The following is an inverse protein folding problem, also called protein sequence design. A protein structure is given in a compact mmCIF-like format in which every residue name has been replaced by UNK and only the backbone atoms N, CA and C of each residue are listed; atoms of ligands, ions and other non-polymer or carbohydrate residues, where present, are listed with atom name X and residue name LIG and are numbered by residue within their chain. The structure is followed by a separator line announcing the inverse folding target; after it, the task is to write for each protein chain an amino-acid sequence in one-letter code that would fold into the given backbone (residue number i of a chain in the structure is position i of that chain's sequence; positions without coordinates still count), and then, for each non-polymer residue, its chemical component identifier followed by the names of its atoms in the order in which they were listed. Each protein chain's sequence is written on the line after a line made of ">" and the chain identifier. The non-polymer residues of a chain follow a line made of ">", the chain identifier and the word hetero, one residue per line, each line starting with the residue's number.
data_IF_253594334951
#
_entry.id   IF_253594334951
#
_cell.length_a   1.000
_cell.length_b   1.000
_cell.length_c   1.000
_cell.angle_alpha   90.00
_cell.angle_beta   90.00
_cell.angle_gamma   90.00
#
_symmetry.space_group_name_H-M   'P 1'
#
loop_
_entity.id
_entity.type
_entity.pdbx_description
1 polymer ?
#
# COMPACT_ATOMS: atom_id res chain seq x y z
N UNK A 1 -10.39 -7.88 21.22
CA UNK A 1 -9.22 -7.52 19.93
C UNK A 1 -8.61 -8.57 19.30
N UNK A 2 -9.09 -10.18 19.11
CA UNK A 2 -8.97 -10.44 18.10
C UNK A 2 -9.94 -10.37 17.04
N UNK A 3 -10.92 -10.64 17.38
CA UNK A 3 -12.29 -10.07 16.09
C UNK A 3 -11.84 -8.80 15.32
N UNK A 4 -11.36 -7.60 16.00
CA UNK A 4 -10.73 -6.83 15.08
C UNK A 4 -9.79 -6.89 13.76
N UNK A 5 -8.81 -7.67 14.34
CA UNK A 5 -7.54 -8.46 13.34
C UNK A 5 -8.23 -9.24 12.61
N UNK A 6 -8.89 -10.36 12.62
CA UNK A 6 -9.56 -11.41 11.83
C UNK A 6 -10.35 -10.16 10.66
N UNK A 7 -11.19 -9.41 11.31
CA UNK A 7 -11.88 -8.84 10.46
C UNK A 7 -10.73 -7.91 9.11
N UNK A 8 -9.72 -7.74 9.66
CA UNK A 8 -8.71 -6.81 8.99
C UNK A 8 -7.81 -7.99 8.24
N UNK A 9 -7.97 -8.97 8.33
CA UNK A 9 -7.46 -9.77 7.50
C UNK A 9 -7.92 -10.85 6.81
N UNK A 10 -9.49 -10.65 6.80
CA UNK A 10 -10.34 -11.35 5.15
C UNK A 10 -10.66 -9.61 4.67
N UNK A 11 -10.50 -8.62 5.01
CA UNK A 11 -10.02 -7.10 3.96
C UNK A 11 -8.99 -7.41 3.60
N UNK A 12 -7.83 -7.53 4.42
CA UNK A 12 -6.67 -7.86 3.62
C UNK A 12 -6.43 -8.60 2.45
N UNK A 13 -7.10 -9.66 2.62
CA UNK A 13 -7.20 -11.03 1.46
C UNK A 13 -8.19 -10.43 0.58
N UNK A 14 -9.43 -10.06 0.55
CA UNK A 14 -9.85 -9.62 -0.46
C UNK A 14 -9.04 -8.31 -1.44
N UNK A 15 -8.35 -7.44 -0.37
CA UNK A 15 -7.46 -6.10 -0.93
C UNK A 15 -7.08 -7.21 -2.20
N UNK A 16 -6.11 -7.94 -1.53
CA UNK A 16 -4.95 -8.51 -2.22
C UNK A 16 -5.22 -9.23 -3.18
N UNK A 17 -6.37 -9.55 -3.28
CA UNK A 17 -7.02 -10.49 -4.28
C UNK A 17 -7.40 -9.61 -5.25
N UNK A 18 -8.01 -8.13 -5.45
CA UNK A 18 -8.71 -7.61 -6.20
C UNK A 18 -7.14 -6.17 -7.10
N UNK A 19 -6.04 -6.00 -5.94
CA UNK A 19 -5.36 -5.63 -7.11
C UNK A 19 -4.41 -6.51 -7.34
N UNK A 20 -4.42 -7.64 -7.39
CA UNK A 20 -3.76 -8.69 -8.18
C UNK A 20 -4.11 -8.57 -9.68
N UNK A 21 -5.79 -8.61 -9.19
CA UNK A 21 -6.49 -8.74 -10.57
C UNK A 21 -6.20 -7.17 -11.16
N UNK A 22 -6.40 -6.40 -10.71
CA UNK A 22 -6.09 -5.05 -11.21
C UNK A 22 -4.55 -5.00 -11.95
N UNK A 23 -3.32 -5.56 -11.44
CA UNK A 23 -2.35 -5.42 -11.58
C UNK A 23 -2.36 -6.23 -13.19
N UNK A 24 -3.45 -7.68 -13.24
CA UNK A 24 -2.87 -8.74 -14.68
C UNK A 24 -3.68 -7.41 -15.61
N UNK A 25 -4.97 -6.95 -15.40
CA UNK A 25 -5.77 -6.33 -16.11
C UNK A 25 -5.26 -4.68 -16.69
N UNK A 26 -4.52 -4.38 -16.06
CA UNK A 26 -3.20 -3.70 -16.16
C UNK A 26 -2.20 -3.53 -16.93
N UNK A 27 -1.67 -4.62 -17.39
CA UNK A 27 -0.94 -5.30 -18.02
C UNK A 27 -1.45 -5.81 -19.49
N UNK A 28 -2.33 -6.57 -19.02
CA UNK A 28 -3.48 -6.76 -20.88
C UNK A 28 -3.95 -5.32 -21.26
N UNK A 29 -3.62 -4.12 -20.74
CA UNK A 29 -4.43 -2.64 -21.61
C UNK A 29 -5.59 -2.91 -21.37
N UNK A 30 -6.32 -3.79 -19.96
CA UNK A 30 -7.63 -3.35 -20.05
C UNK A 30 -8.11 -2.97 -18.81
N UNK A 31 -7.79 -1.30 -18.73
CA UNK A 31 -7.33 -0.12 -17.95
C UNK A 31 -9.05 0.12 -17.41
N UNK A 32 -9.84 0.65 -17.83
CA UNK A 32 -11.22 0.47 -17.22
C UNK A 32 -11.79 -0.54 -16.67
N UNK A 33 -11.51 -1.95 -16.76
CA UNK A 33 -11.46 -2.79 -15.77
C UNK A 33 -11.03 -3.19 -14.44
N UNK A 34 -9.73 -2.33 -14.60
CA UNK A 34 -8.84 -2.53 -13.59
C UNK A 34 -9.34 -1.29 -12.86
N UNK A 35 -9.88 0.06 -13.00
CA UNK A 35 -10.12 0.86 -12.69
C UNK A 35 -11.66 0.62 -11.48
N UNK A 36 -12.28 -0.53 -11.95
CA UNK A 36 -13.23 -1.08 -11.37
C UNK A 36 -13.51 -2.27 -10.52
N UNK A 37 -11.63 -2.21 -10.45
CA UNK A 37 -11.44 -3.06 -9.23
C UNK A 37 -10.44 -2.20 -8.49
N UNK A 38 -9.67 -0.99 -8.77
CA UNK A 38 -9.46 -0.15 -7.98
C UNK A 38 -10.29 0.48 -7.22
N UNK A 39 -11.70 0.71 -7.57
CA UNK A 39 -12.57 1.13 -6.75
C UNK A 39 -13.09 0.83 -5.77
N UNK A 40 -13.34 -0.45 -5.94
CA UNK A 40 -13.60 -1.67 -5.07
C UNK A 40 -12.43 -2.09 -3.67
N UNK A 41 -11.24 -1.61 -4.12
CA UNK A 41 -10.10 -1.84 -3.02
C UNK A 41 -10.29 -0.37 -2.14
N UNK A 42 -10.55 0.58 -2.70
CA UNK A 42 -10.76 2.35 -2.18
C UNK A 42 -12.13 1.90 -0.93
N UNK A 43 -13.41 1.13 -1.31
CA UNK A 43 -14.32 0.54 -0.82
C UNK A 43 -13.77 -0.35 0.51
N UNK A 44 -12.79 -0.98 0.45
CA UNK A 44 -12.45 -1.85 1.19
C UNK A 44 -10.86 -1.25 2.17
N UNK A 45 -10.85 -0.24 1.84
CA UNK A 45 -9.80 0.13 2.77
C UNK A 45 -10.67 1.15 3.35
N UNK A 46 -11.97 1.55 2.89
CA UNK A 46 -12.45 2.88 3.59
C UNK A 46 -13.30 1.51 5.27
N UNK A 47 -13.51 0.42 4.95
CA UNK A 47 -14.02 -0.45 5.60
C UNK A 47 -12.92 -0.66 6.82
N UNK A 48 -11.56 -0.47 6.59
CA UNK A 48 -10.37 -1.60 7.35
C UNK A 48 -10.23 0.17 8.15
N UNK A 49 -10.43 1.35 7.88
CA UNK A 49 -10.06 2.63 8.50
C UNK A 49 -11.08 3.12 9.19
N UNK A 50 -12.25 2.82 9.11
CA UNK A 50 -13.57 2.95 9.63
C UNK A 50 -13.45 2.12 10.95
N UNK A 51 -12.73 0.66 10.77
CA UNK A 51 -13.26 -0.12 11.99
C UNK A 51 -12.05 0.15 13.17
N UNK A 52 -11.12 1.19 12.59
CA UNK A 52 -10.67 1.91 14.10
C UNK A 52 -11.50 2.58 14.94
N UNK A 53 -12.46 2.82 15.11
CA UNK A 53 -13.21 3.37 16.09
C UNK A 53 -14.20 2.75 16.91
N UNK A 54 -13.94 1.31 16.52
CA UNK A 54 -14.62 -0.53 17.34
C UNK A 54 -13.04 -0.43 18.06
N UNK A 55 -11.86 -0.61 18.07
CA UNK A 55 -10.58 -0.75 18.59
C UNK A 55 -10.61 0.20 19.83
N UNK A 56 -10.73 1.50 19.47
CA UNK A 56 -10.43 3.46 19.83
C UNK A 56 -11.44 2.58 21.50
N UNK A 57 -12.49 2.00 21.63
CA UNK A 57 -12.87 2.07 22.61
C UNK A 57 -12.41 1.22 23.89
N UNK A 58 -11.56 0.62 23.26
CA UNK A 58 -10.64 -0.41 24.01
C UNK A 58 -9.46 1.08 25.13
N UNK A 59 -9.80 0.74 26.57
CA UNK A 59 -8.86 1.86 26.97
C UNK A 59 -7.46 1.15 27.32
N UNK A 60 -6.48 2.02 27.97
CA UNK A 60 -5.34 1.73 28.55
C UNK A 60 -5.64 0.46 29.79
N UNK A 61 -6.08 0.32 30.28
CA UNK A 61 -6.66 -0.03 31.49
C UNK A 61 -7.07 -1.43 31.35
N UNK A 62 -7.97 -1.79 29.68
CA UNK A 62 -8.23 -2.64 30.03
C UNK A 62 -7.21 -4.10 28.88
N UNK A 63 -6.49 -2.82 28.27
CA UNK A 63 -5.28 -3.35 27.23
C UNK A 63 -4.26 -4.26 28.49
N UNK A 64 -3.91 -3.63 29.54
CA UNK A 64 -3.31 -3.78 30.22
C UNK A 64 -3.55 -5.79 30.66
N UNK A 65 -5.15 -5.56 30.92
CA UNK A 65 -4.92 -7.10 31.63
C UNK A 65 -4.64 -8.10 30.76
N UNK A 66 -4.85 -8.10 29.74
CA UNK A 66 -4.40 -9.27 28.84
C UNK A 66 -3.27 -9.57 27.49
N UNK A 67 -2.27 -7.52 27.69
CA UNK A 67 -1.37 -7.69 27.05
C UNK A 67 -0.28 -8.31 27.50
N UNK A 68 0.12 -9.37 28.42
CA UNK A 68 0.98 -10.05 28.46
C UNK A 68 0.96 -11.34 28.14
N UNK A 69 -0.78 -12.02 27.60
CA UNK A 69 -0.60 -13.17 26.97
C UNK A 69 -0.34 -13.13 25.66
N UNK A 70 -0.11 -11.61 25.08
CA UNK A 70 -0.19 -11.88 23.54
C UNK A 70 1.59 -12.28 23.19
N UNK A 71 2.70 -12.14 24.37
CA UNK A 71 4.12 -12.55 23.95
C UNK A 71 4.60 -11.36 22.93
N UNK A 72 5.18 -12.17 21.56
CA UNK A 72 5.84 -12.07 20.83
C UNK A 72 5.26 -11.11 19.63
N UNK A 73 3.89 -11.73 19.40
CA UNK A 73 2.50 -11.51 18.47
C UNK A 73 2.69 -10.06 17.75
N UNK A 74 2.63 -9.61 16.87
CA UNK A 74 2.72 -8.10 16.04
C UNK A 74 2.04 -8.18 14.99
N UNK A 75 1.42 -7.17 14.19
CA UNK A 75 1.12 -6.83 13.29
C UNK A 75 1.83 -6.74 12.03
N UNK A 76 3.18 -6.89 12.68
CA UNK A 76 4.51 -7.00 11.33
C UNK A 76 4.33 -8.59 10.88
N UNK A 77 3.86 -9.70 11.15
CA UNK A 77 4.10 -10.81 10.79
C UNK A 77 2.32 -10.81 10.54
N UNK A 78 1.89 -10.27 9.83
CA UNK A 78 0.97 -9.62 8.87
C UNK A 78 1.68 -9.94 7.41
N UNK A 79 1.61 -11.47 7.02
CA UNK A 79 2.13 -11.84 5.53
C UNK A 79 0.82 -11.15 4.60
N UNK A 80 -0.20 -10.80 4.65
CA UNK A 80 -1.29 -10.52 3.66
C UNK A 80 -1.11 -8.38 4.09
N UNK A 81 -0.81 -8.34 4.36
CA UNK A 81 -0.71 -6.64 4.91
C UNK A 81 0.56 -6.42 4.11
N UNK A 82 2.07 -6.89 4.63
CA UNK A 82 3.15 -7.26 3.43
C UNK A 82 2.96 -7.46 2.30
N UNK A 83 1.80 -8.24 1.68
CA UNK A 83 1.76 -8.66 0.25
C UNK A 83 0.99 -6.98 -0.40
N UNK A 84 0.24 -6.28 0.51
CA UNK A 84 -0.70 -5.35 -0.28
C UNK A 84 0.64 -4.21 -0.42
N UNK A 85 1.64 -4.13 0.71
CA UNK A 85 2.63 -3.63 0.76
C UNK A 85 3.67 -3.53 -0.86
N UNK A 86 4.04 -4.43 -0.52
CA UNK A 86 4.44 -4.73 -2.36
C UNK A 86 3.58 -4.80 -3.39
N UNK A 87 2.67 -5.10 -3.38
CA UNK A 87 1.83 -4.83 -4.65
C UNK A 87 2.03 -3.63 -5.09
N UNK A 88 1.70 -2.78 -3.90
CA UNK A 88 2.00 -1.34 -3.92
C UNK A 88 2.80 -0.39 -4.51
N UNK A 89 4.10 -1.29 -4.51
CA UNK A 89 5.82 -1.05 -4.47
C UNK A 89 6.46 -0.36 -3.45
N UNK A 90 5.98 -0.57 -2.36
CA UNK A 90 6.46 -0.70 -1.34
C UNK A 90 7.57 -1.98 -0.68
N UNK A 91 8.30 -2.09 -1.24
CA UNK A 91 9.15 -3.67 -1.59
C UNK A 91 10.59 -3.60 -0.65
N UNK A 92 10.38 -4.39 0.55
CA UNK A 92 11.49 -4.58 1.35
C UNK A 92 11.87 -6.43 0.79
N UNK A 93 13.08 -6.84 0.46
CA UNK A 93 13.47 -8.40 0.48
C UNK A 93 13.94 -8.82 2.08
N UNK A 94 14.26 -7.39 2.47
CA UNK A 94 14.27 -8.14 4.20
C UNK A 94 13.04 -8.56 5.03
N UNK A 95 11.90 -8.15 4.71
CA UNK A 95 10.85 -8.49 5.03
C UNK A 95 10.73 -10.20 5.03
N UNK A 96 11.08 -10.68 3.65
CA UNK A 96 10.61 -11.82 3.85
C UNK A 96 11.45 -12.97 4.98
N UNK A 97 12.56 -12.42 5.84
CA UNK A 97 13.06 -13.52 7.13
C UNK A 97 12.37 -13.01 8.03
N UNK A 98 11.36 -12.46 8.14
CA UNK A 98 10.11 -12.26 9.21
C UNK A 98 9.04 -13.56 9.24
N UNK A 99 9.20 -14.05 7.46
CA UNK A 99 8.02 -15.38 7.19
C UNK A 99 8.83 -16.77 7.27
N UNK A 100 10.18 -16.57 7.27
CA UNK A 100 11.19 -17.85 7.19
C UNK A 100 10.16 -19.32 7.79
N UNK A 101 9.34 -18.95 8.98
CA UNK A 101 9.01 -19.78 9.84
C UNK A 101 8.04 -20.54 9.13
N UNK A 102 7.02 -19.73 8.16
CA UNK A 102 5.37 -20.14 7.60
C UNK A 102 6.03 -20.03 5.70
N UNK A 103 6.33 -21.26 5.90
CA UNK A 103 6.52 -21.35 4.02
C UNK A 103 5.65 -20.93 2.97
N UNK A 104 4.49 -20.63 2.79
CA UNK A 104 3.57 -20.77 2.39
C UNK A 104 3.32 -19.18 2.26
N UNK A 105 3.56 -18.86 3.47
CA UNK A 105 3.71 -17.06 3.49
C UNK A 105 4.60 -16.19 3.07
N UNK A 106 5.70 -16.84 2.89
CA UNK A 106 7.43 -16.69 2.48
C UNK A 106 7.14 -16.65 0.75
N UNK A 107 6.60 -18.07 0.24
CA UNK A 107 6.80 -18.26 -1.29
C UNK A 107 5.67 -17.34 -1.85
N UNK A 108 4.64 -17.09 -1.43
CA UNK A 108 3.74 -16.36 -1.63
C UNK A 108 4.10 -14.73 -1.52
N UNK A 109 4.92 -14.25 -0.78
CA UNK A 109 5.56 -12.94 -0.61
C UNK A 109 6.60 -12.80 -1.56
N UNK A 110 7.58 -14.00 -1.37
CA UNK A 110 8.51 -14.18 -2.63
C UNK A 110 7.92 -13.66 -3.94
N UNK A 111 7.17 -14.32 -4.31
CA UNK A 111 6.82 -14.35 -5.70
C UNK A 111 6.05 -12.71 -6.17
N UNK A 112 5.16 -12.32 -5.23
CA UNK A 112 4.51 -10.98 -5.16
C UNK A 112 6.21 -9.91 -5.21
N UNK A 113 6.99 -10.28 -4.72
CA UNK A 113 8.44 -9.33 -4.64
C UNK A 113 9.00 -8.94 -5.88
N UNK A 114 9.32 -10.09 -6.69
CA UNK A 114 9.90 -10.72 -8.29
C UNK A 114 8.98 -10.23 -8.99
N UNK A 115 7.54 -10.24 -8.92
CA UNK A 115 6.77 -9.20 -10.03
C UNK A 115 6.27 -7.71 -10.00
N UNK A 116 6.27 -6.89 -10.54
CA UNK A 116 5.93 -5.47 -11.37
C UNK A 116 4.78 -5.04 -10.22
N UNK A 117 4.81 -4.58 -9.35
CA UNK A 117 3.43 -3.84 -9.09
C UNK A 117 2.60 -3.04 -9.55
N UNK A 118 1.60 -2.60 -9.16
CA UNK A 118 0.19 -1.70 -9.58
C UNK A 118 1.16 -0.99 -10.44
N UNK A 119 1.72 -0.14 -9.77
CA UNK A 119 2.32 1.37 -10.24
C UNK A 119 3.32 1.00 -11.56
N UNK A 120 3.98 -0.28 -10.89
CA UNK A 120 4.95 -0.46 -12.61
C UNK A 120 4.20 -1.02 -13.60
N UNK A 121 2.80 -2.04 -13.63
CA UNK A 121 2.38 -1.85 -14.32
C UNK A 121 1.58 -0.42 -15.58
N UNK A 122 0.83 0.26 -14.31
CA UNK A 122 0.85 1.33 -15.02
C UNK A 122 2.03 2.06 -15.67
N UNK A 123 2.61 2.31 -15.38
CA UNK A 123 3.84 3.20 -16.04
C UNK A 123 4.30 2.17 -17.70
N UNK A 124 4.66 0.81 -17.22
CA UNK A 124 4.40 -0.06 -18.45
C UNK A 124 3.06 0.16 -19.48
N UNK A 125 2.17 0.62 -19.18
CA UNK A 125 0.75 0.37 -19.75
C UNK A 125 0.99 2.06 -20.67
N UNK A 126 1.42 3.40 -19.97
CA UNK A 126 1.63 4.59 -20.13
C UNK A 126 2.70 4.31 -20.97
N UNK A 127 4.05 3.42 -21.31
CA UNK A 127 4.91 3.46 -22.29
C UNK A 127 4.26 3.03 -23.60
N UNK A 128 3.40 1.73 -23.64
CA UNK A 128 2.74 0.94 -24.65
C UNK A 128 1.98 2.19 -24.97
N UNK A 129 1.28 2.88 -24.57
CA UNK A 129 0.18 4.17 -25.20
C UNK A 129 1.03 5.29 -25.64
N UNK A 130 2.39 5.57 -26.00
CA UNK A 130 3.09 6.37 -26.40
C UNK A 130 3.29 7.61 -25.37
N UNK A 131 3.22 7.28 -23.96
CA UNK A 131 4.28 8.10 -22.75
C UNK A 131 5.20 7.93 -23.10
N UNK A 132 5.94 9.04 -22.79
CA UNK A 132 7.84 9.22 -22.44
C UNK A 132 8.05 8.80 -21.36
N UNK A 133 8.26 7.29 -21.21
CA UNK A 133 8.01 6.66 -19.53
C UNK A 133 9.98 6.15 -20.05
N UNK A 134 10.75 6.88 -18.98
CA UNK A 134 11.75 6.71 -19.14
C UNK A 134 12.44 5.13 -19.09
N UNK A 135 13.24 4.78 -19.86
CA UNK A 135 13.63 3.18 -20.01
C UNK A 135 14.38 2.53 -18.74
N UNK A 136 14.97 3.16 -18.20
CA UNK A 136 15.35 3.23 -16.77
C UNK A 136 14.02 2.65 -15.20
N UNK A 137 13.31 3.24 -15.79
CA UNK A 137 11.85 2.25 -15.01
C UNK A 137 11.29 1.40 -15.18
N UNK A 138 11.60 1.05 -16.61
CA UNK A 138 10.81 -0.08 -17.34
C UNK A 138 11.75 -0.92 -17.28
N UNK A 139 13.02 -1.65 -16.97
CA UNK A 139 14.18 -1.95 -16.57
C UNK A 139 14.19 -2.15 -15.20
N UNK A 140 13.86 -1.65 -14.38
CA UNK A 140 13.98 -1.07 -13.33
C UNK A 140 14.33 -2.36 -12.42
N UNK A 141 15.01 -3.21 -11.41
CA UNK A 141 15.03 -4.23 -10.32
C UNK A 141 13.61 -4.07 -9.38
N UNK A 142 12.99 -4.88 -10.14
CA UNK A 142 11.19 -4.70 -9.14
C UNK A 142 11.20 -4.96 -8.03
N UNK A 143 12.61 -5.85 -7.71
CA UNK A 143 12.11 -6.35 -6.41
C UNK A 143 12.60 -5.21 -4.98
N UNK A 144 13.15 -4.40 -5.49
CA UNK A 144 13.93 -3.18 -4.75
C UNK A 144 12.28 -2.48 -4.63
N UNK A 145 12.31 -1.67 -3.38
CA UNK A 145 11.36 -0.31 -3.54
C UNK A 145 11.06 0.61 -4.68
N UNK A 146 9.74 1.16 -4.48
CA UNK A 146 9.78 1.93 -5.99
C UNK A 146 10.67 3.27 -5.21
N UNK A 147 11.05 3.92 -6.15
CA UNK A 147 11.65 5.12 -5.86
C UNK A 147 11.47 6.41 -6.98
N UNK A 148 11.32 7.54 -6.62
CA UNK A 148 11.12 8.96 -7.87
C UNK A 148 11.83 8.48 -8.82
N UNK A 149 11.40 9.18 -10.04
CA UNK A 149 11.96 9.47 -11.31
C UNK A 149 11.44 10.49 -12.16
N UNK A 150 12.31 11.45 -11.55
CA UNK A 150 12.11 12.76 -12.04
C UNK A 150 12.05 13.42 -13.13
N UNK A 151 12.87 12.73 -14.36
CA UNK A 151 11.99 12.26 -15.47
C UNK A 151 10.57 11.89 -15.77
N UNK A 152 10.26 11.12 -15.11
CA UNK A 152 8.65 10.70 -15.11
C UNK A 152 8.01 11.84 -14.62
N UNK A 153 8.04 12.89 -13.95
CA UNK A 153 7.23 13.78 -13.43
C UNK A 153 6.72 14.79 -15.08
N UNK A 154 7.35 15.04 -15.57
CA UNK A 154 7.12 15.62 -16.84
C UNK A 154 6.11 15.07 -17.62
N UNK A 155 6.15 13.28 -17.66
CA UNK A 155 4.98 12.50 -18.24
C UNK A 155 3.53 13.00 -17.65
N UNK A 156 3.98 12.59 -16.16
CA UNK A 156 2.28 13.43 -15.54
C UNK A 156 1.93 14.44 -15.90
N UNK A 157 2.75 15.92 -16.39
CA UNK A 157 2.65 17.01 -15.78
C UNK A 157 1.81 16.78 -17.78
N UNK A 158 2.68 16.22 -18.54
CA UNK A 158 1.86 16.16 -20.05
C UNK A 158 0.27 15.77 -19.82
N UNK A 159 0.20 14.81 -19.58
CA UNK A 159 -1.49 14.28 -18.79
C UNK A 159 -2.17 14.93 -17.94
N UNK A 160 -1.81 15.82 -17.31
CA UNK A 160 -2.69 16.70 -16.86
C UNK A 160 -2.88 17.92 -17.60
N UNK A 161 -1.96 18.35 -18.14
CA UNK A 161 -2.18 19.76 -18.92
C UNK A 161 -3.23 19.23 -19.73
N UNK A 162 -3.78 18.13 -20.35
CA UNK A 162 -4.58 18.12 -21.46
C UNK A 162 -5.63 16.43 -21.07
N UNK A 163 -6.21 16.88 -19.73
CA UNK A 163 -7.24 16.04 -19.34
C UNK A 163 -8.51 15.30 -20.30
N UNK A 164 -8.61 16.35 -21.26
CA UNK A 164 -9.87 15.96 -22.22
C UNK A 164 -9.10 14.65 -23.42
N UNK A 165 -7.81 15.03 -23.34
CA UNK A 165 -7.27 13.78 -24.62
C UNK A 165 -7.09 13.03 -24.01
N UNK A 166 -6.50 13.00 -22.35
CA UNK A 166 -5.71 11.85 -21.74
C UNK A 166 -6.46 11.29 -20.52
N UNK A 167 -7.78 11.41 -20.84
CA UNK A 167 -8.49 11.14 -20.00
C UNK A 167 -8.58 9.91 -19.33
N UNK A 168 -8.50 8.62 -19.83
CA UNK A 168 -8.05 7.64 -19.19
C UNK A 168 -6.60 7.35 -18.20
N UNK A 169 -5.68 7.95 -18.73
CA UNK A 169 -4.54 8.01 -17.87
C UNK A 169 -4.61 8.54 -16.88
N UNK A 170 -5.52 10.69 -16.98
CA UNK A 170 -5.99 11.15 -15.71
C UNK A 170 -6.51 10.25 -14.62
N UNK A 171 -7.88 9.94 -14.86
CA UNK A 171 -8.69 9.27 -14.17
C UNK A 171 -7.83 8.46 -13.47
N UNK A 172 -6.57 7.42 -13.96
CA UNK A 172 -6.14 6.70 -13.55
C UNK A 172 -5.19 7.51 -12.23
N UNK A 173 -4.25 8.14 -12.35
CA UNK A 173 -3.27 8.74 -11.75
C UNK A 173 -4.13 9.47 -10.81
N UNK A 174 -5.87 9.87 -10.56
CA UNK A 174 -6.32 10.22 -9.54
C UNK A 174 -6.81 8.96 -8.78
N UNK A 175 -7.01 7.77 -9.52
CA UNK A 175 -7.39 6.95 -8.39
C UNK A 175 -6.04 5.96 -8.34
N UNK A 176 -5.05 6.17 -8.39
CA UNK A 176 -4.17 5.80 -7.68
C UNK A 176 -3.58 6.83 -6.82
N UNK A 177 -3.44 7.94 -6.74
CA UNK A 177 -3.59 9.28 -5.61
C UNK A 177 -5.05 8.39 -4.46
N UNK A 178 -6.17 8.45 -4.32
CA UNK A 178 -7.18 7.85 -4.06
C UNK A 178 -6.49 6.85 -2.93
N UNK A 179 -5.92 5.90 -3.84
CA UNK A 179 -5.65 4.71 -2.85
C UNK A 179 -4.49 4.83 -1.98
N UNK A 180 -3.67 5.98 -2.89
CA UNK A 180 -2.18 6.04 -1.49
C UNK A 180 -3.22 7.10 -0.31
N UNK A 181 -4.13 8.19 -0.31
CA UNK A 181 -4.40 9.10 0.52
C UNK A 181 -5.08 7.78 1.66
N UNK A 182 -6.27 6.98 1.08
CA UNK A 182 -6.80 6.09 1.77
C UNK A 182 -5.80 5.14 2.86
N UNK A 183 -4.73 4.59 2.10
CA UNK A 183 -3.59 4.41 2.63
C UNK A 183 -3.24 4.86 3.61
N UNK A 184 -2.72 6.08 3.81
CA UNK A 184 -2.16 6.72 4.51
C UNK A 184 -3.13 7.31 5.89
N UNK A 185 -4.02 7.44 5.83
CA UNK A 185 -5.23 7.31 6.71
C UNK A 185 -5.54 6.48 7.79
N UNK A 186 -5.65 5.30 6.84
CA UNK A 186 -5.19 3.95 7.37
C UNK A 186 -3.89 3.84 8.86
N UNK A 187 -3.10 4.32 8.10
CA UNK A 187 -1.97 3.88 8.62
C UNK A 187 -1.81 5.39 9.84
N UNK A 188 -2.58 6.32 10.03
CA UNK A 188 -2.22 7.52 10.73
C UNK A 188 -3.46 7.33 11.92
N UNK A 189 -4.57 6.59 11.41
CA UNK A 189 -5.50 5.96 12.67
C UNK A 189 -5.13 4.90 13.00
N UNK A 190 -4.34 3.95 12.94
CA UNK A 190 -3.48 3.16 13.11
C UNK A 190 -2.53 3.17 14.25
N UNK A 191 -1.75 4.28 13.95
CA UNK A 191 -0.98 5.26 14.73
C UNK A 191 -1.70 5.96 16.12
N UNK A 192 -2.52 6.95 16.17
CA UNK A 192 -3.36 7.56 16.78
C UNK A 192 -4.41 6.19 17.97
N UNK A 193 -4.39 5.03 17.13
CA UNK A 193 -4.76 3.83 17.99
C UNK A 193 -4.10 3.01 19.26
N UNK A 194 -2.84 3.11 18.39
CA UNK A 194 -2.00 2.31 19.26
C UNK A 194 -1.53 3.58 20.24
N UNK A 195 -0.94 5.22 20.42
CA UNK A 195 -0.69 5.94 20.95
C UNK A 195 -1.93 6.40 21.94
N UNK A 196 -3.11 6.01 21.90
CA UNK A 196 -4.15 5.95 22.80
C UNK A 196 -4.46 4.89 23.71
N UNK A 197 -3.80 3.78 23.43
CA UNK A 197 -3.91 2.35 24.24
C UNK A 197 -2.49 2.25 24.74
N UNK A 198 -1.64 2.49 24.38
CA UNK A 198 -0.18 1.81 24.79
C UNK A 198 0.72 3.18 25.36
N UNK A 199 0.59 4.45 24.68
CA UNK A 199 1.55 5.61 24.49
C UNK A 199 2.80 5.35 23.88
N UNK A 200 3.78 5.77 23.90
CA UNK A 200 4.95 5.59 24.03
C UNK A 200 5.98 4.26 23.65
N UNK A 201 5.33 3.21 24.40
CA UNK A 201 5.24 1.86 25.09
C UNK A 201 6.21 1.52 23.80
N UNK A 202 7.56 0.80 23.77
CA UNK A 202 7.84 -0.81 22.78
C UNK A 202 6.68 -1.49 22.74
N UNK A 203 6.54 -1.71 21.13
CA UNK A 203 5.83 -2.65 20.44
C UNK A 203 5.96 -4.07 21.11
N UNK A 204 5.25 -5.32 20.87
CA UNK A 204 5.40 -6.61 21.45
C UNK A 204 6.58 -7.16 20.50
N UNK A 205 6.47 -6.69 18.94
CA UNK A 205 7.26 -7.08 18.06
C UNK A 205 8.45 -6.40 18.46
N UNK A 206 8.96 -5.88 19.01
CA UNK A 206 10.29 -5.27 19.30
C UNK A 206 10.65 -3.98 18.96
N UNK A 207 9.83 -3.33 18.08
CA UNK A 207 9.98 -1.86 17.16
C UNK A 207 9.61 -0.97 18.69
N UNK A 208 10.25 0.46 17.99
CA UNK A 208 10.08 1.62 19.00
C UNK A 208 8.54 1.98 19.21
N UNK A 209 7.57 1.25 18.93
CA UNK A 209 6.00 1.47 18.82
C UNK A 209 5.60 2.50 17.91
N UNK A 210 4.81 3.33 18.21
CA UNK A 210 4.74 5.07 17.78
C UNK A 210 5.46 5.36 16.62
N UNK A 211 6.70 5.22 17.31
CA UNK A 211 7.97 6.39 17.00
C UNK A 211 8.26 5.44 15.39
N UNK A 212 7.59 3.30 15.19
CA UNK A 212 8.08 3.26 14.09
C UNK A 212 6.97 3.39 13.00
N UNK A 213 5.79 3.42 13.70
CA UNK A 213 4.66 3.30 12.57
C UNK A 213 4.27 5.12 11.83
N UNK A 214 5.21 5.95 12.86
CA UNK A 214 5.13 7.29 12.33
C UNK A 214 5.47 7.38 11.19
N UNK A 215 7.36 6.56 10.97
CA UNK A 215 8.09 6.56 9.64
C UNK A 215 7.53 6.17 8.54
N UNK A 216 6.51 5.10 9.10
CA UNK A 216 5.78 4.53 7.18
C UNK A 216 4.75 5.60 7.00
N UNK A 217 4.81 6.69 8.02
CA UNK A 217 2.79 7.93 7.26
C UNK A 217 4.42 8.78 6.22
N UNK A 218 5.44 8.66 6.42
CA UNK A 218 6.64 9.45 5.58
C UNK A 218 6.81 8.77 4.10
N UNK A 219 6.30 7.53 4.11
CA UNK A 219 6.60 6.73 2.66
C UNK A 219 5.61 6.85 2.00
N UNK A 220 6.00 7.05 0.60
CA UNK A 220 4.96 7.15 -0.28
C UNK A 220 4.85 6.01 -1.67
N UNK A 221 3.76 5.85 -2.17
CA UNK A 221 3.56 4.94 -3.05
C UNK A 221 3.79 5.35 -4.60
N UNK A 222 3.62 6.19 -4.69
CA UNK A 222 3.55 6.91 -6.30
C UNK A 222 4.07 8.44 -6.10
N UNK A 223 5.53 8.28 -6.24
CA UNK A 223 5.75 9.78 -5.63
C UNK A 223 5.84 11.07 -7.15
N UNK A 224 5.52 10.15 -8.29
CA UNK A 224 5.89 11.32 -8.96
C UNK A 224 4.47 12.18 -9.41
N UNK A 225 3.20 11.25 -8.68
CA UNK A 225 1.94 11.64 -8.75
C UNK A 225 2.00 12.75 -7.85
N UNK A 226 2.28 12.34 -6.56
CA UNK A 226 2.51 13.97 -5.90
C UNK A 226 3.58 15.36 -5.98
N UNK A 227 4.75 14.86 -6.95
CA UNK A 227 5.49 15.83 -7.49
C UNK A 227 4.73 16.38 -8.33
N UNK A 228 4.04 16.23 -9.44
CA UNK A 228 3.72 16.79 -10.40
C UNK A 228 3.11 18.00 -10.14
N UNK A 229 2.28 17.95 -8.88
CA UNK A 229 1.26 18.87 -8.51
C UNK A 229 2.26 20.38 -8.22
N UNK A 230 3.42 20.40 -7.79
CA UNK A 230 4.42 21.66 -8.33
C UNK A 230 4.61 22.08 -9.53
N UNK A 231 4.41 21.25 -10.58
CA UNK A 231 4.98 21.56 -12.09
C UNK A 231 3.45 21.56 -12.85
N UNK A 232 2.18 21.54 -12.48
CA UNK A 232 1.29 21.71 -13.30
C UNK A 232 0.67 23.36 -12.69
N UNK A 233 0.83 24.10 -13.75
CA UNK A 233 -0.08 25.71 -13.77
C UNK A 233 0.36 26.49 -14.87
#
# INVERSE_FOLDING_TARGET
>A
FIIQHQTSELWLKLMRHELMSAKELIANDELQVALKRIARVKHIQKQLTEQWSVLATLTPSEYAEFRGYLGNASGFQSYQYRAVEFLLGNKNAGMLKVFESHPEAHELLDGILHEPSVYDEFLRYLSRHGHDVPQAVLERDVTKGYSMNEELVQTFARIYEDPEKYWLEYETCEEFVDLEDNFQLWRFRHVKTVLRIIGTKRGTGGSSGVGFLQKALDLTFFPELFAVRTEIG
#
